data_IF_344473966007
#
_entry.id   IF_344473966007
#
_cell.length_a   1.000
_cell.length_b   1.000
_cell.length_c   1.000
_cell.angle_alpha   90.00
_cell.angle_beta   90.00
_cell.angle_gamma   90.00
#
_symmetry.space_group_name_H-M   'P 1'
#
loop_
_entity.id
_entity.type
_entity.pdbx_description
1 polymer ?
#
# COMPACT_ATOMS: atom_id res chain seq x y z
N UNK A 1 -12.77 -4.80 4.83
CA UNK A 1 -11.94 -4.06 6.09
C UNK A 1 -13.13 -2.83 5.97
N UNK A 2 -13.90 -2.78 7.16
CA UNK A 2 -14.55 -1.26 7.52
C UNK A 2 -14.23 -0.55 8.45
N UNK A 3 -13.54 -0.88 9.28
CA UNK A 3 -12.38 0.07 9.88
C UNK A 3 -11.34 -0.09 9.64
N UNK A 4 -10.17 1.16 10.54
CA UNK A 4 -8.73 1.22 9.96
C UNK A 4 -8.94 -0.54 10.85
N UNK A 5 -9.07 -0.99 12.22
CA UNK A 5 -8.76 -1.97 12.99
C UNK A 5 -9.27 -3.53 12.38
N UNK A 6 -9.90 -3.33 11.55
CA UNK A 6 -9.87 -4.36 10.77
C UNK A 6 -9.04 -5.24 10.06
N UNK A 7 -7.29 -4.21 9.82
CA UNK A 7 -6.49 -4.13 9.14
C UNK A 7 -5.39 -5.44 8.95
N UNK A 8 -5.37 -6.09 10.57
CA UNK A 8 -4.66 -6.89 11.16
C UNK A 8 -5.79 -8.22 10.71
N UNK A 9 -6.77 -8.38 10.39
CA UNK A 9 -7.94 -9.57 9.74
C UNK A 9 -7.40 -9.73 8.50
N UNK A 10 -6.53 -8.86 7.49
CA UNK A 10 -6.47 -8.27 6.38
C UNK A 10 -5.02 -9.58 6.25
N UNK A 11 -4.36 -9.15 7.17
CA UNK A 11 -2.58 -9.86 7.24
C UNK A 11 -2.99 -11.45 7.79
N UNK A 12 -3.80 -11.99 8.81
CA UNK A 12 -4.46 -13.11 9.14
C UNK A 12 -4.82 -14.02 7.92
N UNK A 13 -5.95 -13.03 7.20
CA UNK A 13 -6.03 -13.49 5.71
C UNK A 13 -5.35 -13.91 4.53
N UNK A 14 -4.01 -12.83 4.41
CA UNK A 14 -3.53 -12.96 3.67
C UNK A 14 -3.44 -13.70 1.79
N UNK A 15 -3.58 -15.05 2.57
CA UNK A 15 -3.21 -16.33 1.64
C UNK A 15 -4.76 -16.34 0.37
N UNK A 16 -5.95 -15.26 1.38
CA UNK A 16 -6.92 -15.00 0.20
C UNK A 16 -6.93 -13.94 -0.98
N UNK A 17 -5.40 -13.24 -0.80
CA UNK A 17 -5.17 -11.95 -2.47
C UNK A 17 -3.89 -12.32 -2.26
N UNK A 18 -3.36 -13.29 -1.59
CA UNK A 18 -1.30 -13.45 -2.42
C UNK A 18 -2.19 -14.29 -3.66
N UNK A 19 -1.32 -13.61 -4.88
CA UNK A 19 -1.57 -14.40 -6.01
C UNK A 19 -2.94 -13.73 -7.25
N UNK A 20 -3.64 -12.77 -6.50
CA UNK A 20 -4.61 -11.84 -6.84
C UNK A 20 -3.94 -10.75 -7.30
N UNK A 21 -4.66 -9.79 -8.45
CA UNK A 21 -4.37 -8.48 -8.53
C UNK A 21 -4.48 -7.16 -7.42
N UNK A 22 -3.54 -6.33 -7.21
CA UNK A 22 -3.72 -5.71 -6.14
C UNK A 22 -5.44 -5.03 -5.95
N UNK A 23 -6.35 -4.85 -7.77
CA UNK A 23 -7.57 -4.20 -7.54
C UNK A 23 -8.53 -5.19 -6.63
N UNK A 24 -8.31 -6.57 -6.62
CA UNK A 24 -9.46 -7.36 -6.00
C UNK A 24 -9.14 -7.32 -4.49
N UNK A 25 -7.75 -6.52 -3.93
CA UNK A 25 -8.00 -6.33 -2.56
C UNK A 25 -8.53 -5.00 -2.26
N UNK A 26 -8.10 -3.99 -3.41
CA UNK A 26 -8.99 -2.60 -3.07
C UNK A 26 -9.71 -2.81 -2.93
N UNK A 27 -10.48 -3.66 -3.61
CA UNK A 27 -12.11 -3.74 -3.53
C UNK A 27 -12.91 -4.34 -1.86
N UNK A 28 -12.41 -5.04 -1.36
CA UNK A 28 -11.86 -5.47 0.40
C UNK A 28 -11.88 -4.74 1.15
N UNK A 29 -11.47 -3.25 0.96
CA UNK A 29 -11.19 -2.00 1.71
C UNK A 29 -12.17 -0.78 1.80
N UNK A 30 -12.88 -1.04 2.39
CA UNK A 30 -14.24 0.12 2.28
C UNK A 30 -13.70 1.21 3.13
N UNK A 31 -12.42 1.67 3.63
CA UNK A 31 -11.63 2.76 4.52
C UNK A 31 -10.86 3.79 3.33
N UNK A 32 -11.17 4.48 3.12
CA UNK A 32 -10.70 5.59 2.57
C UNK A 32 -9.14 5.59 2.67
N UNK A 33 -8.60 5.35 1.40
CA UNK A 33 -6.90 5.31 1.75
C UNK A 33 -6.74 6.76 0.95
N UNK A 34 -6.04 7.45 2.38
CA UNK A 34 -5.97 8.91 1.69
C UNK A 34 -4.17 9.52 1.28
N UNK A 35 -3.39 8.39 1.73
CA UNK A 35 -2.22 8.39 1.25
C UNK A 35 -1.54 7.23 1.13
N UNK A 36 -0.25 6.80 0.34
CA UNK A 36 0.34 5.98 0.06
C UNK A 36 2.27 6.04 0.29
N UNK A 37 2.96 5.08 0.59
CA UNK A 37 4.59 5.34 0.54
C UNK A 37 4.97 4.12 -1.18
N UNK A 38 4.83 4.62 -2.00
CA UNK A 38 5.61 3.49 -2.83
C UNK A 38 7.32 2.89 -2.50
N UNK A 39 7.86 1.95 -2.60
CA UNK A 39 8.75 1.58 -2.75
C UNK A 39 9.48 1.00 -4.07
N UNK A 40 10.60 1.34 -4.28
CA UNK A 40 10.81 0.46 -5.76
C UNK A 40 11.78 -0.42 -5.50
N UNK A 41 11.81 -1.68 -6.75
CA UNK A 41 12.44 -2.46 -6.58
C UNK A 41 14.61 -1.68 -6.61
N UNK A 42 15.21 -3.02 -7.01
CA UNK A 42 16.61 -2.51 -7.18
C UNK A 42 16.62 -2.02 -8.74
N UNK A 43 15.62 -2.48 -9.71
CA UNK A 43 15.11 -1.63 -10.85
C UNK A 43 14.56 -0.35 -10.49
N UNK A 44 14.69 0.76 -10.55
CA UNK A 44 14.21 1.95 -10.18
C UNK A 44 12.90 1.86 -11.11
N UNK A 45 12.37 1.63 -12.03
CA UNK A 45 11.54 1.64 -13.14
C UNK A 45 10.37 0.54 -12.64
N UNK A 46 10.68 -0.65 -11.60
CA UNK A 46 9.51 -1.11 -10.88
C UNK A 46 8.89 -0.79 -9.64
N UNK A 47 7.74 -0.99 -8.87
CA UNK A 47 7.56 -0.84 -8.09
C UNK A 47 7.56 -2.47 -7.69
N UNK A 48 8.05 -2.47 -6.21
CA UNK A 48 8.32 -3.24 -5.62
C UNK A 48 7.47 -3.66 -4.36
N UNK A 49 6.90 -2.59 -3.79
CA UNK A 49 6.02 -2.82 -2.39
C UNK A 49 5.00 -1.13 -2.70
N UNK A 50 3.62 -0.88 -2.32
CA UNK A 50 3.10 0.05 -1.39
C UNK A 50 2.93 0.34 -0.26
N UNK A 51 2.65 0.87 1.07
CA UNK A 51 1.91 0.84 1.82
C UNK A 51 0.96 1.82 1.64
N UNK A 52 -0.42 1.48 1.84
CA UNK A 52 -1.46 2.37 1.94
C UNK A 52 -1.95 3.16 3.50
N UNK A 53 -2.23 3.84 3.46
CA UNK A 53 -1.78 4.75 5.11
C UNK A 53 -3.94 5.57 4.60
N UNK A 54 -4.43 5.62 5.88
CA UNK A 54 -5.66 6.03 6.02
C UNK A 54 -5.54 7.11 6.87
N UNK A 55 -4.49 8.01 6.61
CA UNK A 55 -4.17 9.55 7.30
C UNK A 55 -3.24 10.00 5.82
N UNK A 56 -2.84 11.38 6.10
CA UNK A 56 -2.30 12.44 5.25
C UNK A 56 -1.10 12.07 5.56
N UNK A 57 -0.20 12.38 4.55
CA UNK A 57 1.41 12.02 4.43
C UNK A 57 2.01 12.79 5.32
N UNK A 58 1.36 14.25 5.52
CA UNK A 58 1.44 15.18 6.48
C UNK A 58 1.46 14.75 8.02
N UNK A 59 0.30 13.91 8.37
CA UNK A 59 -0.33 13.71 9.41
C UNK A 59 0.71 12.19 9.86
N UNK A 60 0.76 11.24 8.70
CA UNK A 60 2.32 10.32 9.15
C UNK A 60 3.43 10.90 9.23
N UNK A 61 3.34 11.69 8.40
CA UNK A 61 5.23 12.55 8.84
C UNK A 61 5.53 12.89 10.06
N UNK A 62 4.28 13.74 11.09
CA UNK A 62 4.80 13.73 12.07
C UNK A 62 4.23 13.18 12.93
N UNK A 63 4.21 11.97 13.07
CA UNK A 63 4.30 10.56 13.95
C UNK A 63 5.22 10.76 14.22
N UNK A 64 5.76 11.46 15.08
CA UNK A 64 7.01 11.01 16.42
C UNK A 64 7.77 10.14 16.97
N UNK A 65 6.52 9.45 17.13
CA UNK A 65 6.38 7.79 17.55
C UNK A 65 8.06 7.07 16.92
N UNK A 66 9.12 7.10 17.58
CA UNK A 66 10.14 5.85 17.09
C UNK A 66 9.82 4.77 17.21
N UNK A 67 8.81 4.40 17.88
CA UNK A 67 7.81 2.80 17.91
C UNK A 67 7.01 2.57 16.31
N UNK A 68 7.52 1.49 15.73
CA UNK A 68 6.58 1.31 14.41
C UNK A 68 5.00 1.53 15.29
N UNK A 69 4.86 0.69 16.56
CA UNK A 69 3.44 0.61 17.05
C UNK A 69 2.87 1.62 17.31
N UNK A 70 3.20 2.40 17.77
CA UNK A 70 2.34 3.98 17.93
C UNK A 70 2.25 5.03 16.53
N UNK A 71 2.40 4.53 15.41
CA UNK A 71 2.70 5.67 14.07
C UNK A 71 1.25 4.72 13.70
N UNK A 72 0.55 5.89 12.52
CA UNK A 72 -0.51 4.99 11.94
C UNK A 72 -0.61 3.86 11.16
N UNK A 73 -1.68 3.57 11.41
CA UNK A 73 -1.63 1.62 10.66
C UNK A 73 -1.43 2.03 9.40
N UNK A 74 -0.46 1.12 8.66
CA UNK A 74 -0.15 1.05 7.51
C UNK A 74 -0.48 -0.13 7.05
N UNK A 75 -0.99 -0.69 6.04
CA UNK A 75 -0.90 -1.74 4.93
C UNK A 75 -0.07 -2.00 3.65
N UNK A 76 1.32 -3.18 3.73
CA UNK A 76 1.89 -3.00 2.92
C UNK A 76 1.40 -4.21 2.21
N UNK A 77 1.77 -3.92 0.56
CA UNK A 77 1.69 -4.68 -0.33
C UNK A 77 2.85 -4.78 -0.97
N UNK A 78 3.03 -5.90 -0.97
CA UNK A 78 4.35 -7.00 -1.83
C UNK A 78 3.99 -7.28 -3.14
N UNK A 79 4.22 -7.06 -4.00
CA UNK A 79 4.16 -7.37 -5.37
C UNK A 79 5.48 -8.71 -6.30
N UNK A 80 5.14 -9.75 -6.92
CA UNK A 80 5.75 -10.44 -7.58
C UNK A 80 6.50 -9.29 -8.68
N UNK A 81 7.72 -9.56 -9.14
CA UNK A 81 8.50 -8.98 -9.91
C UNK A 81 8.72 -9.59 -10.90
N UNK A 82 8.73 -10.76 -11.02
CA UNK A 82 9.27 -11.51 -11.94
C UNK A 82 8.14 -11.26 -13.82
N UNK A 83 7.71 -10.09 -13.76
CA UNK A 83 7.01 -9.79 -14.80
C UNK A 83 7.12 -8.35 -15.47
N UNK A 84 7.11 -8.36 -16.27
CA UNK A 84 7.75 -6.64 -17.02
C UNK A 84 6.76 -5.58 -16.67
N UNK A 85 6.51 -5.22 -15.82
CA UNK A 85 5.29 -4.19 -15.40
C UNK A 85 6.13 -2.78 -15.68
N UNK A 86 5.78 -2.59 -16.70
CA UNK A 86 5.95 -0.88 -17.07
C UNK A 86 4.26 -0.10 -16.51
N UNK A 87 4.57 0.86 -15.98
CA UNK A 87 3.43 1.86 -15.87
C UNK A 87 4.50 3.42 -15.34
N UNK A 88 4.07 4.27 -15.49
CA UNK A 88 4.02 5.61 -14.92
C UNK A 88 4.25 5.49 -13.22
N UNK A 89 5.46 5.93 -12.81
CA UNK A 89 5.68 5.67 -11.08
C UNK A 89 4.87 6.65 -10.90
N UNK A 90 4.37 5.84 -9.61
CA UNK A 90 5.05 7.24 -7.93
C UNK A 90 6.19 6.75 -7.46
N UNK A 91 7.07 7.74 -7.09
CA UNK A 91 8.50 7.96 -6.63
C UNK A 91 8.22 8.77 -5.29
N UNK A 92 9.08 8.68 -4.50
CA UNK A 92 9.25 9.77 -3.04
C UNK A 92 9.60 10.86 -3.44
N UNK A 93 10.04 11.44 -4.60
CA UNK A 93 10.37 12.31 -4.88
C UNK A 93 9.69 13.38 -5.99
N UNK A 94 8.33 12.48 -6.32
CA UNK A 94 6.92 13.23 -6.85
C UNK A 94 6.24 13.61 -6.12
N UNK A 95 5.85 15.23 -5.78
CA UNK A 95 5.12 15.26 -4.74
C UNK A 95 3.41 14.66 -4.86
N UNK A 96 3.04 14.70 -5.89
CA UNK A 96 1.51 14.31 -6.56
C UNK A 96 1.72 12.75 -6.09
N UNK A 97 2.89 11.93 -5.66
CA UNK A 97 2.77 10.24 -5.40
C UNK A 97 2.92 9.82 -4.06
N UNK A 98 2.12 10.29 -3.22
CA UNK A 98 1.74 10.77 -2.41
C UNK A 98 0.51 10.14 -1.70
N UNK A 99 -0.50 11.06 -2.46
CA UNK A 99 -1.93 10.66 -2.08
C UNK A 99 -2.74 9.51 -3.12
N UNK A 100 -3.11 8.77 -2.14
CA UNK A 100 -4.13 7.53 -3.67
C UNK A 100 -5.45 7.78 -4.30
N UNK A 101 -4.64 7.74 -5.57
CA UNK A 101 -5.97 8.58 -6.21
C UNK A 101 -6.94 7.08 -7.14
N UNK A 102 -8.01 7.76 -7.92
CA UNK A 102 -8.71 6.63 -8.42
C UNK A 102 -7.64 6.26 -10.27
N UNK A 103 -6.69 7.27 -10.32
CA UNK A 103 -5.81 6.59 -11.45
C UNK A 103 -4.60 5.56 -11.35
N UNK A 104 -4.07 5.97 -10.05
CA UNK A 104 -3.47 5.11 -8.96
C UNK A 104 -3.84 3.64 -9.43
N UNK A 105 -5.14 3.41 -8.82
CA UNK A 105 -5.91 2.01 -8.34
C UNK A 105 -6.33 1.44 -10.29
N UNK A 106 -6.40 2.06 -11.09
CA UNK A 106 -6.31 2.20 -12.56
C UNK A 106 -4.78 1.20 -13.25
N UNK A 107 -4.09 2.26 -12.86
CA UNK A 107 -2.55 2.05 -13.38
C UNK A 107 -2.02 0.78 -12.68
N UNK A 108 -2.32 0.63 -11.26
CA UNK A 108 -1.27 -0.36 -10.62
C UNK A 108 -2.43 -1.51 -10.08
N UNK A 109 -3.55 -1.51 -10.28
CA UNK A 109 -4.91 -2.33 -10.00
C UNK A 109 -4.29 -3.95 -10.57
N UNK A 110 -3.81 -3.81 -11.52
CA UNK A 110 -3.38 -4.95 -12.56
C UNK A 110 -2.40 -6.33 -11.60
N UNK A 111 -1.28 -5.11 -10.67
CA UNK A 111 0.07 -5.58 -10.01
C UNK A 111 -0.68 -6.88 -8.96
N UNK A 112 0.36 -8.37 -9.62
CA UNK A 112 0.35 -9.50 -8.78
C UNK A 112 0.42 -9.18 -7.02
N UNK A 113 0.10 -9.37 -6.47
CA UNK A 113 0.28 -9.26 -4.72
C UNK A 113 1.04 -10.51 -4.26
N UNK A 114 2.38 -10.46 -3.95
CA UNK A 114 3.17 -11.57 -3.72
C UNK A 114 2.66 -11.72 -1.95
N UNK A 115 2.48 -10.42 -1.35
CA UNK A 115 2.58 -10.39 0.34
C UNK A 115 1.98 -9.71 0.84
N UNK A 116 1.40 -9.61 2.21
CA UNK A 116 0.39 -8.40 2.32
C UNK A 116 1.16 -8.57 4.32
N UNK A 117 1.03 -7.33 4.80
CA UNK A 117 1.52 -7.28 6.33
C UNK A 117 1.11 -5.93 6.70
N UNK A 118 0.65 -5.29 8.10
CA UNK A 118 0.33 -4.92 8.65
C UNK A 118 0.75 -4.51 10.01
N UNK A 119 1.26 -2.81 9.75
CA UNK A 119 1.97 -2.53 10.87
C UNK A 119 1.68 -1.11 11.59
N UNK A 120 2.06 -0.68 13.08
CA UNK A 120 1.52 0.70 12.94
C UNK A 120 0.31 0.41 14.54
N UNK A 121 -0.46 1.22 14.95
CA UNK A 121 -1.74 1.24 15.97
C UNK A 121 -2.05 0.50 15.43
N UNK A 122 -2.87 -0.75 16.38
CA UNK A 122 -3.94 -1.14 15.43
C UNK A 122 -4.34 -1.69 17.44
#
# INVERSE_FOLDING_TARGET
MKSVSDAKKLEINKKNFVGKPLSYLLKNINVEIKSIIPSPNKNFNEINRISFLFVSKSIYKKSTAKDIEEKPTRITVNFNQNGDLKGDKCTYDKPECTEWTKEDEKNLGKLIIYDIYVSGKN
#
